data_IF_360352608615
#
_entry.id   IF_360352608615
#
_cell.length_a   1.000
_cell.length_b   1.000
_cell.length_c   1.000
_cell.angle_alpha   90.00
_cell.angle_beta   90.00
_cell.angle_gamma   90.00
#
_symmetry.space_group_name_H-M   'P 1'
#
loop_
_entity.id
_entity.type
_entity.pdbx_description
1 polymer ?
#
# COMPACT_ATOMS: atom_id res chain seq x y z
N UNK A 1 22.02 -0.54 -31.42
CA UNK A 1 21.05 -0.93 -30.40
C UNK A 1 20.10 -0.26 -29.61
N UNK A 2 19.12 0.52 -29.39
CA UNK A 2 18.41 0.78 -28.39
C UNK A 2 17.90 -0.28 -27.36
N UNK A 3 18.07 -0.03 -26.43
CA UNK A 3 17.44 -1.15 -25.41
C UNK A 3 16.97 -0.18 -24.27
N UNK A 4 15.43 -0.88 -23.85
CA UNK A 4 15.13 0.01 -22.79
C UNK A 4 15.07 -1.21 -21.54
N UNK A 5 15.47 -0.35 -20.47
CA UNK A 5 16.00 -1.51 -19.16
C UNK A 5 14.53 -0.86 -18.09
N UNK A 6 13.61 -1.69 -18.45
CA UNK A 6 12.12 -1.88 -17.63
C UNK A 6 12.21 -3.28 -17.08
N UNK A 7 12.44 -2.72 -15.78
CA UNK A 7 13.17 -4.19 -14.56
C UNK A 7 12.41 -3.66 -13.08
N UNK A 8 12.20 -4.69 -12.64
CA UNK A 8 11.53 -4.46 -11.14
C UNK A 8 12.51 -5.08 -10.72
N UNK A 9 11.95 -5.20 -9.07
CA UNK A 9 13.43 -5.07 -8.04
C UNK A 9 13.45 -6.30 -7.92
N UNK A 10 14.37 -6.96 -7.45
CA UNK A 10 15.31 -8.23 -6.98
C UNK A 10 14.97 -8.51 -5.92
N UNK A 11 13.55 -8.97 -4.83
CA UNK A 11 13.91 -8.95 -3.67
C UNK A 11 15.12 -9.40 -2.53
N UNK A 12 15.04 -8.40 -2.01
CA UNK A 12 16.56 -8.57 -1.05
C UNK A 12 17.67 -8.53 -1.73
N UNK A 13 18.34 -8.41 -2.78
CA UNK A 13 19.09 -8.21 -3.67
C UNK A 13 19.16 -6.60 -4.06
N UNK A 14 18.64 -6.39 -5.25
CA UNK A 14 18.75 -5.27 -5.89
C UNK A 14 17.38 -4.67 -5.97
N UNK A 15 17.50 -2.85 -5.71
CA UNK A 15 16.53 -2.05 -6.51
C UNK A 15 16.38 -2.05 -7.80
N UNK A 16 15.11 -2.02 -8.12
CA UNK A 16 14.85 -2.17 -9.50
C UNK A 16 16.03 -0.92 -10.25
N UNK A 17 15.87 0.39 -10.02
CA UNK A 17 16.72 1.67 -10.50
C UNK A 17 18.47 1.11 -10.73
N UNK A 18 18.75 -0.22 -9.62
CA UNK A 18 20.14 -0.36 -9.07
C UNK A 18 20.42 -1.48 -10.58
N UNK A 19 19.35 -2.44 -10.77
CA UNK A 19 18.95 -3.53 -11.67
C UNK A 19 19.24 -2.43 -13.15
N UNK A 20 18.10 -1.73 -12.85
CA UNK A 20 17.94 -0.41 -14.61
C UNK A 20 19.57 -0.10 -14.59
N UNK A 21 20.27 0.25 -13.96
CA UNK A 21 21.42 1.22 -14.02
C UNK A 21 22.65 -0.12 -14.64
N UNK A 22 22.55 -1.42 -13.87
CA UNK A 22 23.52 -1.92 -14.07
C UNK A 22 23.58 -2.75 -15.75
N UNK A 23 22.19 -3.08 -16.28
CA UNK A 23 21.65 -3.04 -17.55
C UNK A 23 22.48 -1.94 -18.37
N UNK A 24 22.19 -0.73 -17.92
CA UNK A 24 22.56 0.84 -19.00
C UNK A 24 23.91 0.28 -18.69
N UNK A 25 25.26 0.44 -17.46
CA UNK A 25 26.49 0.31 -18.02
C UNK A 25 26.68 -1.02 -18.84
N UNK A 26 26.41 -2.22 -18.86
CA UNK A 26 26.62 -3.11 -19.59
C UNK A 26 26.59 -2.93 -21.44
N UNK A 27 25.08 -1.86 -21.58
CA UNK A 27 24.53 -1.40 -22.38
C UNK A 27 25.62 -0.54 -23.39
N UNK A 28 26.28 0.40 -22.77
CA UNK A 28 27.74 1.61 -22.50
C UNK A 28 28.59 0.97 -23.41
N UNK A 29 28.86 -0.34 -22.16
CA UNK A 29 30.12 -0.99 -22.94
C UNK A 29 30.12 -1.75 -24.04
N UNK A 30 28.66 -2.30 -24.75
CA UNK A 30 28.75 -2.66 -25.88
C UNK A 30 28.66 -1.39 -26.79
N UNK A 31 28.42 -0.47 -26.93
CA UNK A 31 28.44 0.56 -27.85
C UNK A 31 26.54 1.07 -28.21
N UNK A 32 26.04 0.17 -27.23
CA UNK A 32 24.21 -0.08 -27.36
C UNK A 32 23.57 1.63 -26.43
N UNK A 33 22.77 2.34 -26.84
CA UNK A 33 22.06 3.36 -26.53
C UNK A 33 20.92 2.77 -25.29
N UNK A 34 20.96 3.02 -23.90
CA UNK A 34 20.21 2.20 -23.24
C UNK A 34 18.95 3.26 -22.77
N UNK A 35 17.49 3.33 -22.58
CA UNK A 35 16.68 4.00 -21.45
C UNK A 35 16.13 2.96 -20.00
N UNK A 36 17.09 4.02 -18.99
CA UNK A 36 16.62 2.85 -17.72
C UNK A 36 14.95 3.59 -17.69
N UNK A 37 14.24 2.54 -17.43
CA UNK A 37 13.44 2.83 -16.60
C UNK A 37 12.57 1.74 -15.66
N UNK A 38 13.18 2.12 -14.26
CA UNK A 38 12.42 1.22 -13.59
C UNK A 38 11.59 0.92 -13.39
N UNK A 39 10.89 -0.33 -13.36
CA UNK A 39 9.54 -0.55 -12.84
C UNK A 39 8.91 -0.99 -11.29
N UNK A 40 7.74 0.00 -10.84
CA UNK A 40 7.03 -0.90 -9.41
C UNK A 40 5.72 -1.52 -9.58
N UNK A 41 5.72 -2.51 -9.13
CA UNK A 41 4.39 -3.74 -8.99
C UNK A 41 3.68 -2.90 -7.83
N UNK A 42 3.47 -1.70 -7.27
CA UNK A 42 2.75 -1.29 -6.25
C UNK A 42 3.33 -1.70 -4.87
N UNK A 43 4.65 -2.39 -4.61
CA UNK A 43 5.34 -3.17 -3.40
C UNK A 43 5.96 -2.07 -3.09
N UNK A 44 7.07 -2.82 -2.27
CA UNK A 44 8.03 -1.44 -1.46
C UNK A 44 9.26 -1.63 -2.55
N UNK A 45 9.49 0.09 -2.76
CA UNK A 45 10.44 0.46 -3.64
C UNK A 45 9.87 0.84 -4.40
N UNK A 46 8.39 1.55 -4.66
CA UNK A 46 7.40 1.76 -6.03
C UNK A 46 7.63 3.10 -5.60
N UNK A 47 7.48 4.04 -4.18
CA UNK A 47 8.07 5.61 -3.84
C UNK A 47 9.34 5.65 -4.79
N UNK A 48 10.18 4.75 -4.77
CA UNK A 48 11.72 5.37 -5.26
C UNK A 48 11.56 5.44 -6.87
N UNK A 49 10.85 4.22 -7.02
CA UNK A 49 11.06 4.16 -8.62
C UNK A 49 10.14 5.21 -9.48
N UNK A 50 9.24 5.57 -8.67
CA UNK A 50 8.63 7.05 -8.99
C UNK A 50 8.88 8.36 -8.47
N UNK A 51 10.50 8.56 -8.25
CA UNK A 51 11.00 9.46 -8.08
C UNK A 51 11.32 9.93 -6.76
N UNK A 52 11.31 8.91 -5.68
CA UNK A 52 11.81 9.25 -3.93
C UNK A 52 10.90 10.18 -3.08
N UNK A 53 10.65 10.19 -1.97
CA UNK A 53 10.18 10.55 -1.26
C UNK A 53 10.84 11.95 -1.29
N UNK A 54 9.52 12.99 -1.14
CA UNK A 54 10.14 14.44 -0.97
C UNK A 54 9.09 15.47 0.26
N UNK A 55 8.20 14.35 0.90
CA UNK A 55 7.51 14.91 2.42
C UNK A 55 7.85 13.84 3.66
N UNK A 56 7.75 14.13 4.70
CA UNK A 56 7.67 13.44 5.60
C UNK A 56 6.71 13.76 6.76
N UNK A 57 5.74 12.86 7.19
CA UNK A 57 4.87 13.51 8.28
C UNK A 57 4.89 12.11 9.20
N UNK A 58 4.55 12.59 10.45
CA UNK A 58 4.55 12.02 11.88
C UNK A 58 2.82 11.67 11.93
N UNK A 59 2.82 10.07 11.49
CA UNK A 59 1.13 9.61 11.38
C UNK A 59 1.69 8.13 12.37
N UNK A 60 0.55 8.07 12.97
CA UNK A 60 0.20 6.84 13.44
C UNK A 60 0.86 5.31 12.69
N UNK A 61 2.05 4.73 14.08
CA UNK A 61 2.74 3.74 13.42
C UNK A 61 1.70 1.88 13.52
N UNK A 62 1.83 1.26 12.98
CA UNK A 62 0.75 0.13 13.04
C UNK A 62 0.49 -0.72 14.28
N UNK A 63 0.93 -0.48 15.51
CA UNK A 63 1.03 -0.48 16.62
C UNK A 63 0.78 0.68 17.80
N UNK A 64 0.44 1.54 17.12
CA UNK A 64 -0.31 2.79 17.87
C UNK A 64 1.27 3.49 18.27
N UNK A 65 2.27 3.05 17.68
CA UNK A 65 3.63 4.02 17.95
C UNK A 65 3.93 5.54 17.17
N UNK A 66 4.00 6.56 17.22
CA UNK A 66 4.33 7.34 16.16
C UNK A 66 5.32 7.24 15.44
N UNK A 67 5.47 7.35 14.05
CA UNK A 67 6.51 7.30 13.37
C UNK A 67 6.59 8.25 11.80
N UNK A 68 7.93 8.92 11.65
CA UNK A 68 7.61 9.74 10.38
C UNK A 68 7.45 8.77 9.14
N UNK A 69 6.63 8.79 8.63
CA UNK A 69 6.62 8.38 7.22
C UNK A 69 6.83 9.22 6.01
N UNK A 70 7.72 8.86 5.18
CA UNK A 70 8.01 9.50 3.80
C UNK A 70 6.77 9.24 2.62
N UNK A 71 6.46 9.79 2.37
CA UNK A 71 5.67 10.08 0.73
C UNK A 71 6.16 11.02 -0.26
N UNK A 72 5.43 10.98 -1.53
CA UNK A 72 5.71 11.89 -2.13
C UNK A 72 4.67 12.51 -2.81
N UNK A 73 4.70 14.37 -3.38
CA UNK A 73 3.54 14.44 -3.87
C UNK A 73 4.24 15.30 -4.70
N UNK A 74 4.48 15.34 -6.13
CA UNK A 74 4.74 16.14 -7.08
C UNK A 74 3.45 16.38 -8.20
N UNK A 75 3.22 17.48 -8.66
CA UNK A 75 2.55 18.02 -9.80
C UNK A 75 1.08 17.52 -9.27
N UNK A 76 0.46 17.39 -8.01
CA UNK A 76 -0.53 16.99 -7.90
C UNK A 76 -0.94 15.82 -7.43
N UNK A 77 0.63 14.87 -7.75
CA UNK A 77 0.32 13.69 -7.73
C UNK A 77 0.85 13.33 -5.84
N UNK A 78 -0.09 12.05 -5.31
CA UNK A 78 0.73 11.88 -4.10
C UNK A 78 1.03 10.92 -4.40
N UNK A 79 2.43 9.93 -3.70
CA UNK A 79 2.28 8.52 -3.96
C UNK A 79 2.75 7.98 -2.42
N UNK A 80 2.08 7.24 -2.08
CA UNK A 80 1.84 6.73 -0.54
C UNK A 80 2.53 5.06 -0.37
N UNK A 81 3.47 4.58 0.14
CA UNK A 81 3.79 3.36 0.15
C UNK A 81 2.92 3.11 1.88
N UNK A 82 2.25 1.97 1.83
CA UNK A 82 1.65 2.15 3.59
C UNK A 82 2.53 1.61 4.29
N UNK A 83 3.21 0.65 3.48
CA UNK A 83 4.66 0.02 4.75
C UNK A 83 5.25 1.06 5.08
N UNK A 84 5.72 2.57 4.85
CA UNK A 84 6.33 3.74 5.61
C UNK A 84 5.05 4.12 6.51
N UNK A 85 3.65 3.81 6.85
CA UNK A 85 3.34 3.72 8.24
C UNK A 85 2.22 2.65 8.77
N UNK A 86 2.12 2.11 8.04
CA UNK A 86 1.50 0.69 8.62
C UNK A 86 1.88 -0.89 8.17
N UNK A 87 3.69 -0.51 7.91
CA UNK A 87 4.37 -1.50 7.27
C UNK A 87 4.93 -2.96 8.61
N UNK A 88 4.76 -3.95 8.30
CA UNK A 88 5.44 -5.11 8.54
C UNK A 88 7.02 -4.72 9.75
N UNK A 89 7.65 -4.21 8.97
CA UNK A 89 8.98 -3.64 9.15
C UNK A 89 9.12 -2.80 10.49
N UNK A 90 7.99 -1.52 10.57
CA UNK A 90 7.74 -0.78 11.68
C UNK A 90 7.08 -1.81 13.06
N UNK A 91 6.55 -2.89 13.00
CA UNK A 91 5.78 -3.32 13.77
C UNK A 91 6.81 -4.34 14.49
N UNK A 92 8.29 -4.42 13.59
CA UNK A 92 9.51 -5.27 14.24
C UNK A 92 9.48 -6.83 13.70
N UNK A 93 9.09 -6.80 12.42
CA UNK A 93 8.92 -7.93 11.60
C UNK A 93 7.79 -8.69 12.20
N UNK A 94 7.77 -10.30 12.03
CA UNK A 94 6.53 -11.04 12.17
C UNK A 94 6.97 -11.80 13.19
N UNK A 95 7.50 -11.59 13.97
CA UNK A 95 7.96 -12.04 15.51
C UNK A 95 7.16 -11.19 16.81
N UNK A 96 7.69 -9.42 16.43
CA UNK A 96 7.02 -8.47 17.51
C UNK A 96 5.95 -8.14 16.61
N UNK A 97 5.05 -7.96 15.75
CA UNK A 97 3.77 -7.77 15.26
C UNK A 97 2.44 -8.72 16.16
N UNK A 98 1.73 -7.58 16.34
CA UNK A 98 0.09 -7.59 16.63
C UNK A 98 -0.75 -7.99 15.31
N UNK A 99 -1.10 -8.70 14.83
CA UNK A 99 -1.50 -8.96 13.70
C UNK A 99 -3.30 -8.32 14.22
N UNK A 100 -3.65 -8.40 15.32
CA UNK A 100 -4.99 -7.95 16.05
C UNK A 100 -5.06 -6.41 15.94
N UNK A 101 -3.80 -5.99 17.24
CA UNK A 101 -3.85 -4.70 17.09
C UNK A 101 -3.10 -3.70 15.79
N UNK A 102 -2.60 -4.76 14.95
CA UNK A 102 -1.55 -3.62 14.22
C UNK A 102 -3.15 -2.88 13.31
N UNK A 103 -2.92 -1.78 13.19
CA UNK A 103 -4.09 -0.73 12.08
C UNK A 103 -3.62 -0.01 10.72
N UNK A 104 -3.82 0.54 9.97
CA UNK A 104 -3.71 1.25 8.77
C UNK A 104 -3.93 2.32 9.33
N UNK A 105 -3.98 3.30 10.57
CA UNK A 105 -4.61 4.34 10.83
C UNK A 105 -3.70 5.24 10.39
N UNK A 106 -2.47 4.98 10.47
CA UNK A 106 -1.64 6.21 9.55
C UNK A 106 -1.32 6.38 8.35
N UNK A 107 -1.84 5.68 7.40
CA UNK A 107 -1.86 5.12 5.70
C UNK A 107 -2.98 6.28 5.46
N UNK A 108 -4.07 6.12 6.68
CA UNK A 108 -5.45 7.14 5.95
C UNK A 108 -4.93 8.14 6.58
N UNK A 109 -4.26 9.02 7.89
CA UNK A 109 -3.38 9.94 7.99
C UNK A 109 -2.68 10.60 6.67
N UNK A 110 -2.02 9.89 6.24
CA UNK A 110 -0.93 9.69 4.64
C UNK A 110 -1.81 10.45 4.19
N UNK A 111 -3.23 9.80 3.51
CA UNK A 111 -4.45 10.59 2.53
C UNK A 111 -4.81 11.52 2.94
N UNK A 112 -5.05 11.90 4.01
CA UNK A 112 -5.84 13.17 4.80
C UNK A 112 -4.67 14.09 4.69
N UNK A 113 -3.38 14.10 5.11
CA UNK A 113 -2.16 15.05 4.57
C UNK A 113 -2.10 14.97 3.03
N UNK A 114 -2.29 14.54 2.75
CA UNK A 114 -2.12 14.20 0.87
C UNK A 114 -3.39 15.62 0.82
N UNK A 115 -4.65 15.32 0.76
CA UNK A 115 -5.82 15.81 0.58
C UNK A 115 -5.48 17.82 0.70
N UNK A 116 -4.98 17.47 2.12
CA UNK A 116 -4.95 19.28 2.81
C UNK A 116 -3.90 19.50 2.00
N UNK A 117 -2.71 18.87 1.57
CA UNK A 117 -2.10 19.73 0.04
C UNK A 117 -2.25 19.94 -0.81
N UNK A 118 -3.84 19.47 -1.16
CA UNK A 118 -4.75 19.53 -2.38
C UNK A 118 -4.49 18.66 -3.29
N UNK A 119 -4.15 17.67 -3.38
CA UNK A 119 -3.82 16.29 -4.17
C UNK A 119 -4.78 15.94 -5.01
N UNK A 120 -4.45 15.86 -6.39
CA UNK A 120 -5.74 15.81 -7.72
C UNK A 120 -5.60 14.24 -7.81
N UNK A 121 -4.70 13.57 -7.47
CA UNK A 121 -4.24 11.91 -7.77
C UNK A 121 -3.32 11.56 -6.52
N UNK A 122 -4.05 10.52 -6.03
CA UNK A 122 -3.55 9.82 -4.99
C UNK A 122 -3.18 8.30 -5.33
N UNK A 123 -2.30 7.43 -5.26
CA UNK A 123 -1.51 6.17 -5.52
C UNK A 123 -1.32 5.64 -4.50
N UNK A 124 -1.46 4.90 -3.78
CA UNK A 124 -1.36 4.11 -2.56
C UNK A 124 -1.23 2.52 -2.99
N UNK A 125 -0.19 2.30 -2.40
CA UNK A 125 1.23 1.19 -3.00
C UNK A 125 0.80 -0.18 -1.80
N UNK A 126 0.30 -1.15 -1.74
CA UNK A 126 0.26 -1.64 -0.38
C UNK A 126 0.90 -3.10 -0.14
N UNK A 127 2.30 -2.94 -0.72
CA UNK A 127 3.26 -4.13 -0.26
C UNK A 127 3.44 -4.10 1.00
N UNK A 128 4.25 -4.82 2.04
CA UNK A 128 4.44 -4.74 3.13
C UNK A 128 4.40 -4.46 4.27
N UNK A 129 2.96 -4.99 4.26
CA UNK A 129 1.75 -4.27 5.39
C UNK A 129 2.02 -5.27 6.56
N UNK A 130 2.00 -4.35 8.26
CA UNK A 130 1.23 -5.11 8.98
C UNK A 130 0.30 -6.16 9.60
N UNK A 131 -0.77 -5.33 8.63
CA UNK A 131 -2.34 -4.74 8.98
C UNK A 131 -3.19 -5.92 8.37
N UNK A 132 -4.48 -6.47 9.24
CA UNK A 132 -5.75 -7.21 8.93
C UNK A 132 -6.47 -6.70 9.41
N UNK A 133 -6.70 -5.40 9.45
CA UNK A 133 -7.65 -4.55 9.86
C UNK A 133 -9.02 -4.38 8.76
N UNK A 134 -8.59 -5.11 7.34
CA UNK A 134 -9.73 -4.52 6.87
C UNK A 134 -9.95 -3.13 6.32
N UNK A 135 -8.47 -2.05 6.62
CA UNK A 135 -8.26 -0.73 6.00
C UNK A 135 -9.09 -0.10 6.99
N UNK A 136 -10.12 -0.69 7.79
CA UNK A 136 -10.54 0.01 9.14
C UNK A 136 -9.99 1.27 9.69
N UNK A 137 -9.31 1.30 10.21
CA UNK A 137 -8.12 2.31 10.87
C UNK A 137 -7.83 3.54 9.58
N UNK A 138 -7.80 3.29 8.52
CA UNK A 138 -7.27 4.39 7.52
C UNK A 138 -8.68 5.01 7.14
N UNK A 139 -9.87 4.41 6.90
CA UNK A 139 -10.98 4.80 6.87
C UNK A 139 -11.30 6.06 7.66
N UNK A 140 -11.15 5.19 8.72
CA UNK A 140 -11.62 6.19 10.14
C UNK A 140 -10.70 7.56 10.59
N UNK A 141 -9.20 7.36 10.28
CA UNK A 141 -8.53 8.32 9.80
C UNK A 141 -8.55 9.65 8.56
N UNK A 142 -9.17 9.42 8.03
CA UNK A 142 -9.46 10.02 6.99
C UNK A 142 -10.81 11.36 7.42
N UNK A 143 -10.43 12.26 7.76
CA UNK A 143 -11.86 13.65 8.48
C UNK A 143 -12.74 13.83 7.65
N UNK A 144 -12.33 13.97 6.01
CA UNK A 144 -13.08 14.41 5.10
C UNK A 144 -12.95 13.12 3.61
N UNK A 145 -14.11 11.94 4.07
CA UNK A 145 -14.07 11.17 2.94
C UNK A 145 -14.47 12.03 1.33
N UNK A 146 -15.43 12.73 1.46
CA UNK A 146 -16.15 13.43 0.79
C UNK A 146 -15.06 14.48 -0.46
N UNK A 147 -13.88 14.35 0.18
CA UNK A 147 -12.54 14.94 -0.80
C UNK A 147 -12.48 13.99 -1.64
N UNK A 148 -12.41 13.05 -1.37
CA UNK A 148 -12.03 11.62 -2.27
C UNK A 148 -12.56 12.62 -3.70
N UNK A 149 -13.73 12.39 -3.92
CA UNK A 149 -14.55 12.38 -4.75
C UNK A 149 -14.16 13.42 -5.70
N UNK A 150 -13.07 14.24 -5.41
CA UNK A 150 -12.18 15.58 -6.92
C UNK A 150 -10.99 15.04 -7.09
N UNK A 151 -10.80 13.82 -6.18
CA UNK A 151 -9.25 13.37 -7.05
C UNK A 151 -9.63 11.78 -7.62
N UNK A 152 -8.79 11.77 -8.79
CA UNK A 152 -8.13 10.30 -9.02
C UNK A 152 -7.06 9.60 -7.86
N UNK A 153 -8.33 8.81 -7.28
CA UNK A 153 -7.91 7.85 -5.83
C UNK A 153 -7.71 6.15 -6.73
N UNK A 154 -6.10 5.75 -6.71
CA UNK A 154 -5.74 4.84 -7.16
C UNK A 154 -4.95 3.66 -6.05
N UNK A 155 -5.32 2.62 -6.05
CA UNK A 155 -4.70 1.45 -5.16
C UNK A 155 -3.82 0.62 -6.15
N UNK A 156 -2.51 0.85 -6.08
CA UNK A 156 -1.66 -0.30 -6.63
C UNK A 156 -1.51 -1.73 -6.04
N UNK A 157 -1.83 -2.72 -6.71
CA UNK A 157 -1.81 -3.89 -6.03
C UNK A 157 -1.87 -4.61 -7.37
N UNK A 158 -1.04 -6.24 -6.97
CA UNK A 158 -0.85 -7.47 -7.74
C UNK A 158 -1.32 -8.36 -7.81
N UNK A 159 -2.36 -8.40 -6.77
CA UNK A 159 -2.75 -9.82 -5.99
C UNK A 159 -4.79 -9.46 -6.19
N UNK A 160 -5.22 -11.16 -6.61
CA UNK A 160 -6.65 -11.19 -6.79
C UNK A 160 -7.79 -11.39 -5.45
N UNK A 161 -7.00 -11.40 -4.35
CA UNK A 161 -7.67 -12.25 -3.16
C UNK A 161 -8.26 -11.11 -2.84
N UNK A 162 -9.90 -12.07 -2.36
CA UNK A 162 -11.05 -11.46 -2.11
C UNK A 162 -11.09 -11.02 -0.55
N UNK A 163 -11.74 -10.21 -0.07
CA UNK A 163 -11.47 -9.09 1.34
C UNK A 163 -11.91 -10.24 2.18
N UNK A 164 -12.71 -10.86 2.17
CA UNK A 164 -12.70 -12.13 3.41
C UNK A 164 -11.73 -13.19 3.18
N UNK A 165 -11.04 -13.36 2.11
CA UNK A 165 -9.65 -14.10 2.14
C UNK A 165 -8.28 -13.35 2.91
N UNK A 166 -8.27 -12.30 2.63
CA UNK A 166 -7.52 -11.25 3.07
C UNK A 166 -6.25 -12.40 4.47
N UNK A 167 -7.18 -12.53 5.26
CA UNK A 167 -6.50 -13.16 6.67
C UNK A 167 -6.50 -14.58 6.86
N UNK A 168 -6.91 -14.92 5.83
CA UNK A 168 -6.15 -16.84 5.34
C UNK A 168 -5.11 -16.81 4.71
N UNK A 169 -5.14 -15.77 3.67
CA UNK A 169 -3.78 -15.72 2.96
C UNK A 169 -2.44 -14.89 3.61
N UNK A 170 -2.80 -13.72 4.22
CA UNK A 170 -1.77 -12.98 4.61
C UNK A 170 -1.54 -12.96 5.87
N UNK A 171 -2.28 -13.38 7.15
CA UNK A 171 -1.96 -12.77 8.29
C UNK A 171 -1.35 -13.93 9.24
N UNK A 172 -1.07 -15.15 8.20
CA UNK A 172 -0.10 -15.88 8.74
C UNK A 172 1.46 -15.60 8.49
N UNK A 173 1.59 -14.69 7.31
CA UNK A 173 2.96 -14.25 7.37
C UNK A 173 3.32 -12.76 8.24
N UNK A 174 2.36 -12.25 8.55
CA UNK A 174 2.19 -11.34 9.71
C UNK A 174 2.48 -11.66 11.44
N UNK A 175 2.82 -13.09 11.47
CA UNK A 175 2.38 -13.52 12.75
C UNK A 175 1.27 -14.14 13.32
N UNK A 176 -0.01 -14.26 12.67
CA UNK A 176 -0.79 -14.41 13.12
C UNK A 176 -1.00 -16.41 13.38
N UNK A 177 -1.44 -16.48 14.46
CA UNK A 177 -1.99 -17.86 14.63
C UNK A 177 -2.72 -18.46 14.13
N UNK A 178 -3.54 -19.71 13.97
CA UNK A 178 -4.42 -20.49 13.71
C UNK A 178 -5.78 -19.70 13.74
N UNK A 179 -5.81 -19.41 15.33
CA UNK A 179 -7.10 -18.68 16.17
C UNK A 179 -7.20 -17.71 15.68
N UNK A 180 -5.86 -16.94 15.54
CA UNK A 180 -6.09 -15.08 15.27
C UNK A 180 -6.73 -14.89 14.18
N UNK A 181 -6.43 -16.17 13.10
CA UNK A 181 -6.46 -15.94 11.87
C UNK A 181 -8.20 -16.20 11.33
N UNK A 182 -8.38 -16.85 12.29
CA UNK A 182 -10.30 -17.39 12.29
C UNK A 182 -11.08 -16.25 12.93
N UNK A 183 -10.23 -15.41 13.74
CA UNK A 183 -10.62 -13.98 14.61
C UNK A 183 -10.75 -13.33 13.68
N UNK A 184 -9.25 -12.88 12.68
CA UNK A 184 -9.82 -11.92 11.64
C UNK A 184 -10.49 -12.12 10.63
N UNK A 185 -10.63 -13.47 10.26
CA UNK A 185 -11.81 -13.98 9.33
C UNK A 185 -13.24 -13.22 9.84
N UNK A 186 -13.62 -13.38 10.81
CA UNK A 186 -14.81 -13.11 11.03
C UNK A 186 -14.94 -11.36 11.25
N UNK A 187 -13.94 -11.14 11.62
CA UNK A 187 -13.86 -9.47 11.74
C UNK A 187 -14.00 -8.84 10.18
N UNK A 188 -13.11 -9.14 9.49
CA UNK A 188 -13.29 -8.89 7.80
C UNK A 188 -14.91 -9.41 7.01
N UNK A 189 -15.16 -10.14 7.60
CA UNK A 189 -16.62 -10.93 7.33
C UNK A 189 -17.70 -9.49 7.97
N UNK A 190 -17.76 -9.22 9.15
CA UNK A 190 -18.20 -8.46 9.72
C UNK A 190 -18.06 -7.00 9.47
N UNK A 191 -17.04 -6.98 8.54
CA UNK A 191 -16.29 -5.17 8.38
C UNK A 191 -17.43 -5.49 6.43
N UNK A 192 -17.73 -6.12 5.43
CA UNK A 192 -18.25 -6.42 4.89
C UNK A 192 -19.72 -5.50 4.75
N UNK A 193 -20.79 -5.77 5.76
CA UNK A 193 -21.55 -5.15 6.31
C UNK A 193 -21.52 -4.12 6.17
N UNK A 194 -20.53 -3.56 7.10
CA UNK A 194 -20.28 -2.07 7.82
C UNK A 194 -20.00 -1.48 6.41
N UNK A 195 -19.28 -1.91 5.48
CA UNK A 195 -18.87 -0.77 4.10
C UNK A 195 -20.42 -1.01 3.38
N UNK A 196 -21.24 -2.08 3.02
CA UNK A 196 -22.45 -1.70 2.39
C UNK A 196 -22.99 -1.08 3.20
N UNK A 197 -23.32 -0.97 4.04
CA UNK A 197 -24.14 0.15 4.85
C UNK A 197 -24.07 1.91 4.93
N UNK A 198 -22.28 1.77 5.46
CA UNK A 198 -21.56 3.04 5.37
C UNK A 198 -21.68 3.41 4.26
N UNK A 199 -21.18 3.03 3.33
CA UNK A 199 -20.64 3.92 2.11
C UNK A 199 -21.73 3.15 0.55
N UNK A 200 -22.11 2.11 0.79
CA UNK A 200 -22.89 1.23 -0.17
C UNK A 200 -21.91 0.32 -1.14
N UNK A 201 -21.18 0.01 -0.89
CA UNK A 201 -19.95 -0.89 -1.67
C UNK A 201 -19.96 -1.71 -0.60
N UNK A 202 -20.33 -3.38 -1.94
CA UNK A 202 -20.05 -4.66 -1.28
C UNK A 202 -18.40 -4.97 -1.55
N UNK A 203 -17.54 -4.77 -0.82
CA UNK A 203 -16.34 -4.76 -1.22
C UNK A 203 -15.89 -6.84 -0.98
N UNK A 204 -16.91 -7.62 -0.66
CA UNK A 204 -16.61 -8.68 -0.79
C UNK A 204 -16.39 -9.52 -2.52
N UNK A 205 -17.18 -8.86 -3.14
CA UNK A 205 -17.32 -9.14 -4.77
C UNK A 205 -15.85 -8.36 -5.32
N UNK A 206 -15.39 -7.66 -5.04
CA UNK A 206 -14.12 -6.72 -5.46
C UNK A 206 -12.97 -7.30 -5.45
N UNK A 207 -12.59 -7.90 -6.84
CA UNK A 207 -10.84 -8.50 -7.02
C UNK A 207 -9.53 -7.77 -6.51
N UNK A 208 -9.07 -8.48 -5.82
CA UNK A 208 -8.51 -7.51 -5.20
C UNK A 208 -7.80 -6.71 -4.00
N UNK A 209 -9.27 -6.76 -3.46
CA UNK A 209 -9.86 -6.29 -2.34
C UNK A 209 -8.89 -6.24 -0.69
N UNK A 210 -8.66 -7.80 -0.87
CA UNK A 210 -7.74 -8.45 0.11
C UNK A 210 -6.64 -8.05 0.19
N UNK A 211 -5.88 -7.30 -0.56
CA UNK A 211 -4.52 -6.50 -0.63
C UNK A 211 -4.37 -5.76 0.71
N UNK A 212 -3.02 -6.15 0.90
CA UNK A 212 -3.09 -5.31 2.54
C UNK A 212 -3.80 -5.83 3.70
N UNK A 213 -4.27 -6.67 3.75
CA UNK A 213 -5.28 -7.25 5.03
C UNK A 213 -7.08 -6.75 4.99
N UNK A 214 -7.03 -6.38 3.71
CA UNK A 214 -8.25 -5.51 3.42
C UNK A 214 -8.14 -4.28 3.18
N UNK A 215 -7.03 -3.45 3.39
CA UNK A 215 -6.89 -2.28 3.10
C UNK A 215 -7.79 -1.52 1.55
N UNK A 216 -7.09 -2.22 0.61
CA UNK A 216 -7.46 -1.91 -0.75
C UNK A 216 -9.20 -1.99 -0.63
N UNK A 217 -9.59 -2.98 -0.21
CA UNK A 217 -11.38 -2.93 0.31
C UNK A 217 -11.75 -1.63 0.81
N UNK A 218 -11.08 -1.55 1.99
CA UNK A 218 -10.98 -0.18 2.87
C UNK A 218 -11.70 0.85 2.17
N UNK A 219 -10.34 0.95 1.35
CA UNK A 219 -10.24 2.37 0.12
C UNK A 219 -10.88 2.47 -1.16
N UNK A 220 -11.48 0.85 -1.45
CA UNK A 220 -12.24 1.14 -2.55
C UNK A 220 -13.44 1.13 -2.45
N UNK A 221 -14.21 1.12 -0.76
CA UNK A 221 -15.34 1.32 -0.33
C UNK A 221 -15.64 3.37 -0.43
N UNK A 222 -14.00 3.87 -0.12
CA UNK A 222 -14.11 5.05 -0.31
C UNK A 222 -13.94 5.97 -1.57
N UNK A 223 -13.96 4.62 -2.76
CA UNK A 223 -14.26 4.99 -4.07
C UNK A 223 -13.00 4.97 -4.17
N UNK A 224 -11.96 4.53 -4.08
CA UNK A 224 -11.08 3.85 -4.94
C UNK A 224 -10.54 2.90 -5.83
N UNK A 225 -9.69 3.26 -7.14
CA UNK A 225 -9.60 2.39 -7.84
C UNK A 225 -8.99 1.34 -7.86
N UNK A 226 -8.89 -0.12 -7.77
CA UNK A 226 -8.07 -1.09 -7.83
C UNK A 226 -7.47 -1.70 -9.44
N UNK A 227 -6.35 -1.33 -9.18
CA UNK A 227 -5.13 -1.52 -10.22
C UNK A 227 -3.87 -2.03 -10.50
#
# INVERSE_FOLDING_TARGET
MKVLAAVDKFRGTATAAQVATAIGHACWQLGHDCIERPLADGGEGTLDALGGANRTTLVTGPLGKPVQAPWRLHRGTAVIEMACASGLMLAGGKQENDPIAATTTGTGELIDAALDLGAKRIIVCLGGSATTDGGLGAVKAIQTPARLKGVEFVVACDVTTKFTDAAKVFAPQKGASPAQVQFLTTRLEKLVQVYQQSYGVDVSEISGAGAAGGLAGGLAALGAQLG
#
